data_IF_027644090288
#
_entry.id   IF_027644090288
#
_cell.length_a   1.000
_cell.length_b   1.000
_cell.length_c   1.000
_cell.angle_alpha   90.00
_cell.angle_beta   90.00
_cell.angle_gamma   90.00
#
_symmetry.space_group_name_H-M   'P 1'
#
loop_
_entity.id
_entity.type
_entity.pdbx_description
1 polymer ?
#
# COMPACT_ATOMS: atom_id res chain seq x y z
N UNK A 1 38.78 -26.37 -26.46
CA UNK A 1 37.31 -26.96 -26.10
C UNK A 1 36.71 -27.10 -24.81
N UNK A 2 37.55 -27.57 -23.92
CA UNK A 2 37.28 -27.63 -22.49
C UNK A 2 36.87 -26.19 -21.69
N UNK A 3 37.64 -25.17 -22.39
CA UNK A 3 37.47 -23.80 -21.43
C UNK A 3 36.30 -22.89 -22.56
N UNK A 4 36.37 -23.03 -23.58
CA UNK A 4 34.40 -22.71 -24.20
C UNK A 4 33.05 -23.40 -23.46
N UNK A 5 33.48 -24.32 -23.01
CA UNK A 5 32.74 -25.50 -22.70
C UNK A 5 32.28 -24.53 -21.25
N UNK A 6 33.16 -24.54 -20.10
CA UNK A 6 33.18 -24.09 -19.31
C UNK A 6 32.42 -22.09 -19.48
N UNK A 7 33.03 -21.88 -20.30
CA UNK A 7 32.44 -20.25 -20.21
C UNK A 7 30.80 -20.00 -20.37
N UNK A 8 30.65 -21.33 -21.62
CA UNK A 8 29.01 -21.20 -21.91
C UNK A 8 28.14 -21.77 -21.17
N UNK A 9 28.79 -22.28 -19.88
CA UNK A 9 27.89 -23.05 -18.46
C UNK A 9 27.94 -22.20 -17.51
N UNK A 10 29.05 -20.99 -18.00
CA UNK A 10 28.16 -19.65 -16.62
C UNK A 10 27.98 -18.53 -17.08
N UNK A 11 27.65 -18.49 -18.34
CA UNK A 11 26.66 -17.33 -18.94
C UNK A 11 25.51 -18.29 -18.89
N UNK A 12 25.40 -19.28 -18.95
CA UNK A 12 23.62 -20.10 -18.62
C UNK A 12 23.08 -19.76 -16.92
N UNK A 13 24.39 -19.86 -16.44
CA UNK A 13 23.44 -19.38 -15.01
C UNK A 13 23.65 -17.93 -14.46
N UNK A 14 23.75 -17.18 -15.57
CA UNK A 14 23.17 -15.57 -15.08
C UNK A 14 21.59 -15.59 -15.62
N UNK A 15 20.92 -16.44 -16.27
CA UNK A 15 19.30 -15.92 -16.67
C UNK A 15 18.55 -16.35 -15.71
N UNK A 16 18.72 -16.67 -14.63
CA UNK A 16 17.52 -17.00 -13.82
C UNK A 16 17.17 -16.01 -12.08
N UNK A 17 17.87 -15.08 -12.31
CA UNK A 17 17.29 -14.19 -11.63
C UNK A 17 16.07 -13.87 -11.66
N UNK A 18 14.79 -14.15 -10.80
CA UNK A 18 13.33 -13.15 -11.24
C UNK A 18 13.42 -11.79 -11.06
N UNK A 19 12.64 -11.31 -12.21
CA UNK A 19 12.44 -10.09 -11.61
C UNK A 19 11.62 -10.14 -10.71
N UNK A 20 11.85 -8.51 -9.99
CA UNK A 20 11.59 -7.93 -8.79
C UNK A 20 10.27 -6.95 -9.10
N UNK A 21 9.21 -7.21 -8.39
CA UNK A 21 8.37 -6.24 -8.61
C UNK A 21 8.16 -5.69 -6.67
N UNK A 22 7.34 -4.68 -6.38
CA UNK A 22 6.99 -4.08 -5.22
C UNK A 22 5.30 -3.63 -5.49
N UNK A 23 4.36 -4.15 -4.71
CA UNK A 23 3.37 -3.63 -4.44
C UNK A 23 2.92 -2.51 -2.72
N UNK A 24 2.30 -1.33 -2.63
CA UNK A 24 1.67 -0.77 -1.91
C UNK A 24 1.88 -1.61 -0.61
N UNK A 25 0.52 -2.59 -0.55
CA UNK A 25 0.49 -3.54 0.49
C UNK A 25 0.17 -5.35 0.29
N UNK A 26 0.45 -5.60 1.67
CA UNK A 26 0.25 -7.40 1.59
C UNK A 26 -1.31 -7.58 0.80
N UNK A 27 -2.37 -7.32 1.23
CA UNK A 27 -3.69 -7.37 -0.27
C UNK A 27 -2.75 -8.13 -1.86
N UNK A 28 -2.41 -6.41 -2.17
CA UNK A 28 -1.98 -6.65 -3.42
C UNK A 28 -0.49 -7.49 -4.07
N UNK A 29 -0.02 -7.53 -2.95
CA UNK A 29 1.34 -8.84 -3.03
C UNK A 29 0.43 -10.24 -3.45
N UNK A 30 -0.34 -10.63 -2.63
CA UNK A 30 -1.17 -11.65 -2.38
C UNK A 30 -1.97 -11.86 -4.03
N UNK A 31 -2.55 -11.22 -4.04
CA UNK A 31 -3.16 -11.13 -5.92
C UNK A 31 -1.84 -10.95 -7.17
N UNK A 32 -0.74 -10.43 -6.59
CA UNK A 32 0.24 -10.62 -7.72
C UNK A 32 0.86 -11.86 -7.95
N UNK A 33 0.97 -12.20 -6.83
CA UNK A 33 1.41 -14.22 -6.39
C UNK A 33 0.76 -14.99 -6.48
N UNK A 34 -0.51 -14.51 -6.96
CA UNK A 34 -1.94 -16.10 -7.12
C UNK A 34 -1.81 -15.74 -9.06
N UNK A 35 -1.48 -14.39 -9.58
CA UNK A 35 -1.23 -14.61 -10.98
C UNK A 35 0.34 -15.01 -11.66
N UNK A 36 1.01 -14.44 -11.39
CA UNK A 36 2.43 -14.50 -11.75
C UNK A 36 3.17 -16.06 -10.95
N UNK A 37 2.61 -16.37 -9.95
CA UNK A 37 2.72 -17.52 -9.25
C UNK A 37 4.61 -17.67 -9.02
N UNK A 38 5.71 -18.66 -9.31
CA UNK A 38 6.91 -18.55 -8.69
C UNK A 38 7.53 -17.73 -10.27
N UNK A 39 7.56 -16.99 -10.97
CA UNK A 39 7.71 -16.03 -11.71
C UNK A 39 8.77 -15.13 -11.42
N UNK A 40 7.88 -14.29 -10.12
CA UNK A 40 8.42 -12.84 -9.98
C UNK A 40 9.19 -13.23 -8.37
N UNK A 41 9.79 -11.88 -7.94
CA UNK A 41 9.96 -11.77 -6.74
C UNK A 41 9.18 -10.88 -6.26
N UNK A 42 7.82 -11.00 -5.00
CA UNK A 42 6.92 -9.62 -4.73
C UNK A 42 7.17 -9.42 -3.37
N UNK A 43 7.73 -7.77 -3.74
CA UNK A 43 8.20 -7.09 -2.06
C UNK A 43 6.50 -6.42 -1.75
N UNK A 44 6.26 -5.89 -0.68
CA UNK A 44 5.30 -5.18 -0.63
C UNK A 44 5.84 -4.23 0.56
N UNK A 45 5.62 -3.09 0.24
CA UNK A 45 6.34 -1.60 0.70
C UNK A 45 5.57 -1.13 2.81
N UNK A 46 4.27 -1.33 2.49
CA UNK A 46 3.62 -1.65 3.72
C UNK A 46 3.50 -2.91 4.45
N UNK A 47 4.24 -3.33 5.19
CA UNK A 47 4.06 -4.67 5.65
C UNK A 47 3.30 -5.23 6.87
N UNK A 48 3.40 -5.95 7.61
CA UNK A 48 2.28 -6.41 8.52
C UNK A 48 2.25 -5.76 9.81
N UNK A 49 1.32 -5.26 10.14
CA UNK A 49 0.98 -4.31 11.39
C UNK A 49 1.91 -3.01 11.26
N UNK A 50 1.93 -2.78 10.24
CA UNK A 50 2.39 -0.99 9.72
C UNK A 50 1.12 -0.60 9.54
N UNK A 51 0.64 0.78 9.83
CA UNK A 51 -0.47 1.56 9.52
C UNK A 51 0.00 2.08 8.03
N UNK A 52 -0.88 1.76 7.18
CA UNK A 52 -0.42 2.54 5.45
C UNK A 52 -1.16 4.10 5.74
N UNK A 53 -1.68 4.59 6.82
CA UNK A 53 -2.37 5.89 6.52
C UNK A 53 -0.68 6.68 6.84
N UNK A 54 0.04 6.44 7.92
CA UNK A 54 0.95 7.34 8.16
C UNK A 54 2.85 6.76 7.83
N UNK A 55 2.67 5.80 6.73
CA UNK A 55 3.94 4.71 6.99
C UNK A 55 4.65 5.61 5.81
N UNK A 56 6.24 5.48 6.19
CA UNK A 56 7.39 5.92 6.11
C UNK A 56 7.88 5.14 5.58
N UNK A 57 8.91 4.85 4.07
CA UNK A 57 9.98 3.99 3.42
C UNK A 57 11.16 3.60 4.51
N UNK A 58 11.21 2.74 4.47
CA UNK A 58 12.81 2.22 5.38
C UNK A 58 14.01 2.59 4.39
N UNK A 59 15.24 2.94 4.17
CA UNK A 59 16.23 3.06 3.66
C UNK A 59 16.61 1.44 3.16
N UNK A 60 16.03 0.39 4.06
CA UNK A 60 16.49 -1.13 3.32
C UNK A 60 15.25 -0.90 2.30
N UNK A 61 13.79 -0.76 2.43
CA UNK A 61 12.78 -1.12 1.44
C UNK A 61 12.94 -0.11 0.01
N UNK A 62 13.72 0.97 0.38
CA UNK A 62 14.41 2.07 -0.93
C UNK A 62 15.11 1.11 -1.73
N UNK A 63 16.14 0.45 -1.03
CA UNK A 63 17.06 -0.39 -1.86
C UNK A 63 16.65 -1.49 -2.56
N UNK A 64 15.14 -1.93 -1.85
CA UNK A 64 14.72 -3.18 -2.75
C UNK A 64 13.91 -2.63 -3.57
N UNK A 65 13.43 -1.69 -3.71
CA UNK A 65 12.56 -0.82 -4.65
C UNK A 65 12.90 -0.04 -6.02
N UNK A 66 14.49 0.08 -6.07
CA UNK A 66 15.35 0.38 -6.73
C UNK A 66 15.38 -1.15 -7.86
N UNK A 67 15.76 -1.91 -7.13
CA UNK A 67 15.77 -3.36 -7.90
C UNK A 67 14.26 -4.25 -8.51
N UNK A 68 12.89 -2.93 -8.55
CA UNK A 68 12.00 -3.47 -8.84
C UNK A 68 11.65 -3.16 -10.36
N UNK A 69 11.27 -3.56 -11.14
CA UNK A 69 10.81 -3.25 -12.52
C UNK A 69 9.36 -2.75 -12.53
N UNK A 70 8.38 -2.97 -11.93
CA UNK A 70 7.06 -2.91 -11.34
C UNK A 70 6.86 -2.48 -10.01
N UNK A 71 5.80 -1.16 -9.49
CA UNK A 71 5.17 -0.99 -8.82
C UNK A 71 3.71 -0.77 -8.85
N UNK A 72 3.01 -2.06 -8.20
CA UNK A 72 1.40 -2.12 -8.04
C UNK A 72 1.06 -1.27 -7.20
N UNK A 73 0.47 0.06 -7.22
CA UNK A 73 -0.06 0.94 -6.30
C UNK A 73 -1.38 0.50 -6.34
N UNK A 74 -2.60 1.17 -5.68
CA UNK A 74 -4.05 0.55 -5.09
C UNK A 74 -5.03 1.78 -4.97
N UNK A 75 -4.42 3.00 -4.62
CA UNK A 75 -4.68 4.33 -4.53
C UNK A 75 -5.50 4.61 -2.91
N UNK A 76 -4.04 4.40 -2.13
CA UNK A 76 -3.92 4.63 -0.46
C UNK A 76 -3.10 5.83 -0.33
N UNK A 77 -3.36 6.52 1.01
CA UNK A 77 -2.63 7.92 1.05
C UNK A 77 -1.65 7.85 1.14
N UNK A 78 -1.04 6.89 1.61
CA UNK A 78 0.76 6.57 1.60
C UNK A 78 0.92 6.70 0.33
N UNK A 79 0.44 6.65 -0.69
CA UNK A 79 0.81 6.35 -2.57
C UNK A 79 0.71 7.88 -2.81
N UNK A 80 0.06 9.23 -2.27
CA UNK A 80 -0.17 10.29 -2.30
C UNK A 80 1.40 10.92 -1.92
N UNK A 81 1.64 10.60 -1.07
CA UNK A 81 3.01 11.32 -0.51
C UNK A 81 4.61 11.13 -1.23
N UNK A 82 4.04 9.32 -1.97
CA UNK A 82 5.12 8.67 -2.08
C UNK A 82 5.65 8.72 -3.77
N UNK A 83 4.60 8.28 -4.67
CA UNK A 83 4.53 7.46 -5.56
C UNK A 83 5.35 8.54 -6.57
N UNK A 84 4.84 9.85 -6.43
CA UNK A 84 6.05 10.90 -7.26
C UNK A 84 7.10 11.03 -6.68
N UNK A 85 8.15 10.37 -5.45
CA UNK A 85 9.00 10.56 -5.75
C UNK A 85 9.70 9.24 -5.91
N UNK A 86 9.27 8.39 -5.86
CA UNK A 86 9.44 6.66 -6.51
C UNK A 86 10.11 7.25 -8.18
N UNK A 87 8.29 7.61 -8.65
CA UNK A 87 8.97 8.23 -10.78
C UNK A 87 10.29 8.69 -10.32
N UNK A 88 10.01 9.87 -9.49
CA UNK A 88 11.89 10.58 -9.79
C UNK A 88 13.08 10.15 -9.39
N UNK A 89 12.89 9.59 -8.23
CA UNK A 89 14.49 8.44 -8.02
C UNK A 89 14.73 7.25 -8.76
N UNK A 90 13.85 6.37 -9.19
CA UNK A 90 13.66 5.14 -10.00
C UNK A 90 13.14 4.92 -11.57
N UNK A 91 14.17 5.67 -12.49
CA UNK A 91 13.42 6.26 -13.41
C UNK A 91 12.99 4.94 -14.45
N UNK A 92 13.51 3.79 -13.82
CA UNK A 92 13.18 2.55 -14.70
C UNK A 92 12.15 1.59 -13.82
N UNK A 93 11.34 2.39 -13.09
CA UNK A 93 10.17 1.84 -12.18
C UNK A 93 9.10 2.21 -12.91
N UNK A 94 8.53 1.18 -13.54
CA UNK A 94 7.14 1.06 -13.40
C UNK A 94 5.78 1.47 -12.95
N UNK A 95 5.33 2.44 -12.74
CA UNK A 95 4.29 2.37 -11.99
C UNK A 95 2.57 2.02 -12.57
N UNK A 96 1.85 1.10 -12.04
CA UNK A 96 0.67 0.50 -12.52
C UNK A 96 0.32 0.57 -11.13
N UNK A 97 -1.18 1.47 -12.01
CA UNK A 97 -2.43 1.54 -10.99
C UNK A 97 -3.32 0.27 -10.95
N UNK A 98 -3.33 -0.44 -9.72
CA UNK A 98 -4.30 -1.83 -10.04
C UNK A 98 -5.99 -0.84 -9.93
N UNK A 99 -5.82 -0.34 -8.95
CA UNK A 99 -7.19 0.31 -9.16
C UNK A 99 -7.86 1.01 -10.28
N UNK A 100 -7.04 0.94 -11.32
CA UNK A 100 -8.02 2.00 -12.80
C UNK A 100 -8.74 1.27 -12.85
N UNK A 101 -10.50 2.12 -13.29
CA UNK A 101 -11.29 1.69 -13.70
C UNK A 101 -12.78 1.42 -12.48
N UNK A 102 -12.01 1.45 -11.45
CA UNK A 102 -12.89 1.05 -10.16
C UNK A 102 -13.58 2.37 -9.79
N UNK A 103 -14.47 2.36 -9.53
CA UNK A 103 -15.27 3.41 -9.04
C UNK A 103 -15.39 3.28 -7.47
N UNK A 104 -15.19 4.12 -6.22
CA UNK A 104 -14.80 4.01 -5.08
C UNK A 104 -15.82 4.63 -4.62
N UNK A 105 -16.49 3.74 -3.52
CA UNK A 105 -17.68 4.57 -2.72
C UNK A 105 -17.16 5.90 -1.51
N UNK A 106 -17.79 6.91 -1.39
CA UNK A 106 -17.40 7.39 -0.12
C UNK A 106 -17.55 7.15 1.26
N UNK A 107 -16.75 7.34 2.36
CA UNK A 107 -16.45 6.73 3.52
C UNK A 107 -17.48 6.98 4.47
N UNK A 108 -18.08 6.46 4.91
CA UNK A 108 -19.52 6.83 6.11
C UNK A 108 -18.83 7.14 6.92
N UNK A 109 -19.85 8.35 7.62
CA UNK A 109 -19.52 9.27 8.56
C UNK A 109 -19.76 8.54 9.43
N UNK A 110 -18.80 8.10 10.51
CA UNK A 110 -19.58 7.39 11.73
C UNK A 110 -20.06 8.60 12.36
N UNK A 111 -21.31 8.67 12.39
CA UNK A 111 -22.00 9.33 13.56
C UNK A 111 -22.34 8.60 14.99
N UNK A 112 -20.68 8.86 15.85
CA UNK A 112 -20.84 8.22 17.20
C UNK A 112 -21.94 9.03 18.02
N UNK A 113 -23.27 8.41 18.02
CA UNK A 113 -24.24 8.91 19.04
C UNK A 113 -24.00 8.55 20.74
N UNK A 114 -23.01 9.50 20.58
CA UNK A 114 -23.30 9.51 22.50
C UNK A 114 -24.40 9.52 22.56
N UNK A 115 -24.62 8.30 23.51
CA UNK A 115 -25.88 8.45 24.84
C UNK A 115 -25.48 8.90 25.63
N UNK A 116 -26.05 10.12 25.90
CA UNK A 116 -25.84 11.11 26.99
C UNK A 116 -26.85 10.28 28.45
N UNK A 117 -26.19 9.61 28.66
CA UNK A 117 -26.37 9.45 30.45
C UNK A 117 -26.84 10.57 31.30
N UNK A 118 -27.66 11.25 31.23
CA UNK A 118 -27.75 11.87 32.18
C UNK A 118 -27.69 11.08 34.27
N UNK A 119 -26.84 11.36 34.46
CA UNK A 119 -26.50 11.13 35.70
C UNK A 119 -26.82 12.43 36.81
N UNK A 120 -27.84 12.71 37.13
CA UNK A 120 -27.69 13.65 38.17
C UNK A 120 -27.56 13.34 39.32
N UNK A 121 -26.21 13.86 39.64
CA UNK A 121 -25.63 14.18 41.32
C UNK A 121 -25.40 15.91 41.49
N UNK A 122 -26.42 15.56 41.89
CA UNK A 122 -26.27 17.17 43.09
C UNK A 122 -25.42 16.93 43.97
N UNK A 123 -24.18 17.88 44.06
CA UNK A 123 -22.72 18.24 45.32
C UNK A 123 -22.01 19.24 44.41
N UNK A 124 -22.38 20.49 45.66
CA UNK A 124 -21.21 21.89 45.27
C UNK A 124 -20.15 21.39 45.70
N UNK A 125 -18.75 21.69 44.53
CA UNK A 125 -17.98 21.66 45.41
C UNK A 125 -17.17 22.46 43.88
N UNK A 126 -16.56 23.75 44.49
CA UNK A 126 -15.99 25.07 43.40
C UNK A 126 -14.44 24.24 43.21
N UNK A 127 -14.25 24.32 42.09
CA UNK A 127 -13.13 24.06 41.50
C UNK A 127 -12.82 25.51 40.42
N UNK A 128 -11.50 25.95 40.63
CA UNK A 128 -11.17 26.86 39.79
C UNK A 128 -10.68 26.16 38.24
N UNK A 129 -11.38 26.99 37.06
CA UNK A 129 -11.31 26.88 35.39
C UNK A 129 -9.57 26.86 35.24
N UNK A 130 -9.00 25.46 34.84
CA UNK A 130 -7.74 26.17 34.06
C UNK A 130 -7.85 25.40 32.57
N UNK A 131 -8.49 26.59 31.64
CA UNK A 131 -8.48 25.84 30.61
C UNK A 131 -7.64 25.55 29.85
N UNK A 132 -7.93 24.24 29.55
CA UNK A 132 -6.88 23.16 28.46
C UNK A 132 -7.75 23.37 27.09
N UNK A 133 -7.31 24.47 26.47
CA UNK A 133 -7.78 24.12 24.77
C UNK A 133 -7.13 22.62 24.27
N UNK A 134 -7.56 21.62 24.68
CA UNK A 134 -7.66 20.46 23.46
C UNK A 134 -7.79 20.57 22.41
N UNK A 135 -7.50 21.62 21.57
CA UNK A 135 -7.56 21.01 19.80
C UNK A 135 -7.59 19.79 19.55
N UNK A 136 -9.06 19.24 19.69
CA UNK A 136 -9.59 18.22 19.17
C UNK A 136 -9.11 17.98 17.62
N UNK A 137 -8.33 18.21 16.56
CA UNK A 137 -7.97 17.59 15.14
C UNK A 137 -9.15 16.68 15.38
N UNK A 138 -10.50 16.83 14.51
CA UNK A 138 -11.37 16.13 14.07
C UNK A 138 -10.58 16.08 12.60
N UNK A 139 -10.11 14.75 12.11
CA UNK A 139 -9.54 15.15 10.99
C UNK A 139 -10.93 13.96 10.25
N UNK A 140 -11.35 15.04 9.33
CA UNK A 140 -12.60 14.60 8.62
C UNK A 140 -11.94 14.19 7.15
N UNK A 141 -12.21 12.57 7.19
CA UNK A 141 -12.70 11.40 6.49
C UNK A 141 -12.78 12.03 4.98
N UNK A 142 -13.36 13.23 4.58
CA UNK A 142 -13.92 13.11 3.20
C UNK A 142 -13.06 12.55 2.39
N UNK A 143 -12.90 11.23 2.49
CA UNK A 143 -12.47 10.58 1.08
C UNK A 143 -12.78 9.09 0.62
N UNK A 144 -12.30 9.10 -0.42
CA UNK A 144 -13.14 7.71 -0.93
C UNK A 144 -12.17 6.40 -0.15
N UNK A 145 -13.07 5.34 -0.16
CA UNK A 145 -12.88 4.39 0.85
C UNK A 145 -12.34 3.34 -0.52
N UNK A 146 -10.78 3.41 0.33
CA UNK A 146 -9.50 2.74 -0.04
C UNK A 146 -9.50 1.08 -0.20
N UNK A 147 -10.44 0.58 0.17
CA UNK A 147 -10.41 -0.74 0.89
C UNK A 147 -10.78 -1.54 -0.30
N UNK A 148 -10.84 -1.44 -1.26
CA UNK A 148 -11.47 -2.40 -2.87
C UNK A 148 -10.77 -3.54 -2.53
N UNK A 149 -9.96 -3.89 -2.39
CA UNK A 149 -9.43 -5.34 -1.94
C UNK A 149 -10.50 -6.38 -0.89
N UNK A 150 -11.25 -5.82 -0.18
CA UNK A 150 -12.37 -6.61 0.35
C UNK A 150 -13.63 -7.05 -0.39
N UNK A 151 -13.49 -6.35 -1.64
CA UNK A 151 -14.74 -6.74 -2.52
C UNK A 151 -14.41 -7.95 -3.52
N UNK A 152 -14.85 -9.00 -3.92
CA UNK A 152 -14.40 -10.00 -4.74
C UNK A 152 -14.38 -9.77 -6.43
N UNK A 153 -15.64 -8.16 -6.21
CA UNK A 153 -15.92 -7.72 -8.23
C UNK A 153 -15.05 -7.22 -8.03
N UNK A 154 -14.42 -6.38 -7.50
CA UNK A 154 -13.35 -5.10 -7.40
C UNK A 154 -12.24 -5.76 -7.78
N UNK A 155 -11.79 -6.95 -6.95
CA UNK A 155 -10.20 -7.88 -7.00
C UNK A 155 -10.55 -8.23 -8.44
N UNK A 156 -11.51 -8.60 -8.70
CA UNK A 156 -11.56 -9.49 -10.20
C UNK A 156 -10.66 -8.00 -11.26
N UNK A 157 -11.51 -6.69 -11.36
CA UNK A 157 -10.64 -5.47 -12.02
C UNK A 157 -9.29 -5.38 -11.30
N UNK A 158 -8.79 -5.48 -10.37
CA UNK A 158 -7.77 -5.30 -10.01
C UNK A 158 -6.75 -6.77 -10.31
N UNK A 159 -7.07 -7.61 -10.68
CA UNK A 159 -6.32 -8.98 -11.11
C UNK A 159 -6.03 -8.41 -12.87
N UNK A 160 -7.50 -8.09 -13.28
CA UNK A 160 -6.98 -8.13 -14.68
C UNK A 160 -6.10 -6.60 -15.07
N UNK A 161 -6.35 -5.70 -14.16
CA UNK A 161 -4.79 -4.44 -14.32
C UNK A 161 -3.38 -5.30 -14.08
N UNK A 162 -3.48 -6.39 -13.23
CA UNK A 162 -2.14 -6.97 -12.60
C UNK A 162 -1.90 -7.49 -13.81
N UNK A 163 -2.81 -8.21 -14.31
CA UNK A 163 -2.71 -9.82 -15.79
C UNK A 163 -1.73 -8.57 -16.48
N UNK A 164 -2.38 -7.44 -17.10
CA UNK A 164 -2.19 -6.81 -17.73
C UNK A 164 -0.96 -6.10 -17.91
N UNK A 165 -0.73 -5.71 -17.16
CA UNK A 165 1.01 -5.46 -16.46
C UNK A 165 1.97 -6.38 -16.67
N UNK A 166 1.59 -7.39 -16.56
CA UNK A 166 2.50 -8.63 -16.07
C UNK A 166 3.17 -9.25 -17.68
N UNK A 167 2.01 -9.45 -18.84
CA UNK A 167 2.09 -9.33 -20.22
C UNK A 167 3.17 -8.20 -20.82
#
# INVERSE_FOLDING_TARGET
>A
MRKIIVFLAVCALSLFAKPVVTTSILPTKFFVEQIAGDTLDVNAMVGKGADPHTYEPKPKQMKELEKSELYFAIGIEFEDAWLDRFSKTFKNLRIVKTQEGIEKIAMSEEHEHEEHHEHKHEGEHKHEHHDHESEHHHHHHDGLDPHIWLDPILVKTQADNIAKALI
#
